data_IF_967348411867
#
_entry.id   IF_967348411867
#
_cell.length_a   1.000
_cell.length_b   1.000
_cell.length_c   1.000
_cell.angle_alpha   90.00
_cell.angle_beta   90.00
_cell.angle_gamma   90.00
#
_symmetry.space_group_name_H-M   'P 1'
#
loop_
_entity.id
_entity.type
_entity.pdbx_description
1 polymer ?
#
# COMPACT_ATOMS: atom_id res chain seq x y z
N UNK A 1 20.57 -7.89 2.07
CA UNK A 1 20.77 -6.90 1.99
C UNK A 1 22.09 -6.17 3.21
N UNK A 2 22.40 -5.34 2.39
CA UNK A 2 23.42 -4.78 3.45
C UNK A 2 23.00 -3.89 4.96
N UNK A 3 24.04 -3.95 6.43
CA UNK A 3 22.78 -4.08 7.23
C UNK A 3 22.92 -2.07 7.44
N UNK A 4 24.22 -1.39 6.56
CA UNK A 4 24.48 -0.13 6.79
C UNK A 4 23.43 0.72 5.93
N UNK A 5 22.89 -0.20 5.12
CA UNK A 5 21.74 0.64 4.32
C UNK A 5 20.78 0.97 5.09
N UNK A 6 19.91 -0.41 5.85
CA UNK A 6 18.86 -0.39 7.02
C UNK A 6 18.58 0.74 7.74
N UNK A 7 20.31 0.88 8.33
CA UNK A 7 20.47 1.86 9.69
C UNK A 7 20.68 3.38 8.61
N UNK A 8 20.78 3.42 7.56
CA UNK A 8 20.63 4.79 6.69
C UNK A 8 19.27 4.82 6.06
N UNK A 9 18.55 3.99 6.14
CA UNK A 9 16.88 4.10 5.74
C UNK A 9 16.52 5.65 5.54
N UNK A 10 16.38 6.09 7.08
CA UNK A 10 15.83 7.48 7.06
C UNK A 10 16.21 8.50 6.21
N UNK A 11 17.79 7.84 5.73
CA UNK A 11 18.40 9.48 5.37
C UNK A 11 17.98 9.30 3.57
N UNK A 12 17.77 7.60 3.24
CA UNK A 12 17.87 7.67 1.78
C UNK A 12 16.11 7.60 0.85
N UNK A 13 15.27 7.46 1.50
CA UNK A 13 14.06 7.38 1.31
C UNK A 13 13.29 8.79 0.53
N UNK A 14 13.95 10.09 0.93
CA UNK A 14 13.71 10.85 -0.06
C UNK A 14 14.42 11.26 -0.60
N UNK A 15 15.22 10.48 -1.40
CA UNK A 15 15.86 10.47 -2.81
C UNK A 15 15.46 10.79 -3.81
N UNK A 16 15.70 11.20 -4.91
CA UNK A 16 15.35 10.62 -6.25
C UNK A 16 15.42 9.70 -7.10
N UNK A 17 16.26 8.71 -6.43
CA UNK A 17 16.41 7.27 -7.21
C UNK A 17 15.30 6.17 -6.14
N UNK A 18 14.53 6.86 -5.06
CA UNK A 18 13.40 6.58 -4.50
C UNK A 18 12.09 6.62 -4.82
N UNK A 19 12.17 7.39 -6.08
CA UNK A 19 11.00 8.28 -6.84
C UNK A 19 10.49 7.55 -8.03
N UNK A 20 9.46 7.64 -8.03
CA UNK A 20 8.75 6.86 -9.49
C UNK A 20 7.59 7.78 -9.75
N UNK A 21 7.97 8.22 -10.97
CA UNK A 21 6.48 8.93 -11.43
C UNK A 21 5.67 8.07 -12.07
N UNK A 22 4.06 8.04 -11.50
CA UNK A 22 3.26 6.88 -12.26
C UNK A 22 2.09 7.89 -12.76
N UNK A 23 1.02 7.31 -13.63
CA UNK A 23 -0.70 8.30 -13.50
C UNK A 23 -1.13 7.48 -12.29
N UNK A 24 -2.31 8.50 -11.87
CA UNK A 24 -2.84 8.18 -10.60
C UNK A 24 -3.14 6.93 -10.15
N UNK A 25 -3.76 5.97 -11.14
CA UNK A 25 -4.80 4.99 -11.54
C UNK A 25 -3.13 3.58 -10.75
N UNK A 26 -2.18 3.99 -11.55
CA UNK A 26 -1.63 3.42 -11.26
C UNK A 26 -0.21 3.22 -10.03
N UNK A 27 -0.30 4.60 -9.84
CA UNK A 27 0.31 5.22 -8.09
C UNK A 27 -0.27 4.56 -7.28
N UNK A 28 -2.41 4.16 -7.35
CA UNK A 28 -2.80 4.31 -6.01
C UNK A 28 -3.09 2.47 -6.15
N UNK A 29 -2.63 1.91 -7.37
CA UNK A 29 -2.16 0.45 -6.83
C UNK A 29 -1.19 -0.04 -6.78
N UNK A 30 0.30 1.10 -6.77
CA UNK A 30 1.43 0.11 -6.52
C UNK A 30 1.61 0.65 -5.00
N UNK A 31 0.87 1.70 -4.91
CA UNK A 31 0.79 2.25 -2.94
C UNK A 31 0.16 1.24 -2.51
N UNK A 32 -1.27 0.37 -2.67
CA UNK A 32 -1.43 -0.45 -2.41
C UNK A 32 -1.19 -2.49 -2.28
N UNK A 33 -0.11 -1.89 -2.86
CA UNK A 33 0.87 -3.50 -3.00
C UNK A 33 -0.43 -4.06 -3.57
N UNK A 34 -1.08 -3.77 -4.96
CA UNK A 34 -2.31 -4.32 -5.51
C UNK A 34 -1.23 -5.10 -6.91
N UNK A 35 0.18 -4.27 -7.52
CA UNK A 35 0.79 -4.50 -8.15
C UNK A 35 2.62 -4.14 -7.95
N UNK A 36 3.17 -4.63 -8.37
CA UNK A 36 4.79 -4.33 -8.10
C UNK A 36 5.32 -4.26 -9.18
N UNK A 37 7.20 -3.89 -9.65
CA UNK A 37 7.79 -4.44 -10.28
C UNK A 37 8.67 -5.29 -10.04
N UNK A 38 8.55 -6.39 -10.97
CA UNK A 38 9.28 -7.46 -10.50
C UNK A 38 10.67 -7.47 -11.86
N UNK A 39 11.88 -7.63 -10.26
CA UNK A 39 12.98 -7.99 -11.37
C UNK A 39 13.67 -8.39 -12.59
N UNK A 40 13.75 -8.15 -13.41
CA UNK A 40 14.12 -9.28 -14.04
C UNK A 40 16.07 -9.65 -14.50
N UNK A 41 16.16 -10.47 -14.85
CA UNK A 41 17.62 -10.72 -15.11
C UNK A 41 18.50 -9.49 -16.28
N UNK A 42 17.67 -8.68 -16.88
CA UNK A 42 18.32 -7.42 -17.12
C UNK A 42 18.54 -6.38 -16.71
N UNK A 43 19.42 -5.73 -16.07
CA UNK A 43 18.89 -4.36 -15.28
C UNK A 43 17.87 -2.79 -15.90
N UNK A 44 17.48 -2.43 -15.15
CA UNK A 44 16.65 -1.87 -14.74
C UNK A 44 15.17 -1.80 -15.98
N UNK A 45 15.02 -3.20 -16.14
CA UNK A 45 13.84 -4.16 -16.76
C UNK A 45 13.48 -4.41 -15.55
N UNK A 46 11.69 -4.43 -15.85
CA UNK A 46 11.00 -5.07 -14.86
C UNK A 46 9.77 -5.73 -15.47
N UNK A 47 9.22 -6.65 -14.89
CA UNK A 47 7.71 -7.01 -15.26
C UNK A 47 6.75 -6.35 -14.33
N UNK A 48 5.50 -6.10 -14.85
CA UNK A 48 4.29 -5.88 -13.49
C UNK A 48 3.78 -7.15 -13.36
N UNK A 49 3.98 -7.61 -12.33
CA UNK A 49 3.45 -8.39 -11.62
C UNK A 49 2.04 -7.57 -10.54
N UNK A 50 0.76 -8.67 -11.15
CA UNK A 50 -0.29 -8.13 -10.56
C UNK A 50 -0.82 -9.51 -9.49
N UNK A 51 -1.19 -9.10 -8.34
CA UNK A 51 -1.59 -10.40 -7.81
C UNK A 51 -2.97 -10.51 -7.26
N UNK A 52 -4.37 -9.98 -8.13
CA UNK A 52 -5.48 -10.15 -8.04
C UNK A 52 -6.08 -9.61 -9.54
N UNK A 53 -6.69 -10.70 -10.16
CA UNK A 53 -7.44 -10.46 -11.36
C UNK A 53 -8.14 -9.15 -12.52
N UNK A 54 -9.08 -9.03 -11.33
CA UNK A 54 -9.75 -7.85 -11.44
C UNK A 54 -8.88 -6.55 -11.92
N UNK A 55 -7.64 -6.79 -10.85
CA UNK A 55 -6.85 -5.32 -10.74
C UNK A 55 -5.90 -5.66 -12.32
N UNK A 56 -5.52 -6.64 -12.58
CA UNK A 56 -4.83 -6.37 -14.16
C UNK A 56 -5.79 -6.74 -14.93
N UNK A 57 -7.26 -7.10 -14.97
CA UNK A 57 -8.13 -6.69 -16.36
C UNK A 57 -8.33 -5.10 -16.23
N UNK A 58 -7.99 -4.25 -15.06
CA UNK A 58 -8.24 -3.09 -14.77
C UNK A 58 -7.20 -2.25 -15.34
N UNK A 59 -5.93 -3.15 -15.17
CA UNK A 59 -4.56 -2.42 -15.49
C UNK A 59 -4.52 -2.75 -17.26
N UNK A 60 -5.18 -3.61 -17.36
CA UNK A 60 -4.71 -3.92 -19.33
C UNK A 60 -5.56 -2.96 -19.39
N UNK A 61 -6.61 -2.68 -19.29
CA UNK A 61 -7.73 -1.39 -19.71
C UNK A 61 -6.78 -0.20 -19.79
N UNK A 62 -6.03 0.41 -18.88
CA UNK A 62 -5.50 1.48 -18.86
C UNK A 62 -4.46 1.89 -19.91
N UNK A 63 -3.79 0.49 -19.80
CA UNK A 63 -2.44 0.64 -20.68
C UNK A 63 -2.47 0.14 -22.17
N UNK A 64 -3.98 -0.37 -22.65
CA UNK A 64 -3.99 -0.59 -23.75
C UNK A 64 -4.39 1.17 -24.77
N UNK A 65 -4.92 2.05 -24.03
CA UNK A 65 -4.97 3.27 -24.46
C UNK A 65 -3.46 4.36 -24.61
N UNK A 66 -2.67 3.25 -24.15
CA UNK A 66 -1.09 3.95 -24.73
C UNK A 66 -0.56 3.16 -25.63
N UNK A 67 -1.38 1.88 -26.10
CA UNK A 67 -0.91 1.27 -27.14
C UNK A 67 -0.07 0.21 -26.47
N UNK A 68 -0.02 -0.08 -25.16
CA UNK A 68 1.12 -1.14 -23.96
C UNK A 68 0.09 -2.37 -23.73
N UNK A 69 1.00 -3.07 -23.29
CA UNK A 69 0.40 -4.54 -22.37
C UNK A 69 0.77 -4.59 -21.39
N UNK A 70 -0.08 -5.52 -20.30
CA UNK A 70 0.74 -5.66 -18.69
C UNK A 70 1.72 -6.66 -19.26
N UNK A 71 2.26 -7.42 -19.95
CA UNK A 71 3.25 -8.29 -20.07
C UNK A 71 4.44 -7.67 -20.76
N UNK A 72 4.57 -6.16 -21.33
CA UNK A 72 5.25 -5.37 -21.84
C UNK A 72 6.41 -5.11 -20.73
N UNK A 73 7.80 -4.94 -20.95
CA UNK A 73 8.65 -4.51 -19.83
C UNK A 73 8.46 -3.08 -19.45
N UNK A 74 8.51 -2.73 -18.27
CA UNK A 74 8.72 -1.58 -17.96
C UNK A 74 10.01 -1.20 -18.00
N UNK A 75 10.89 -0.57 -18.63
CA UNK A 75 12.29 0.10 -18.93
C UNK A 75 12.42 1.08 -18.37
N UNK A 76 13.20 1.50 -17.80
CA UNK A 76 13.75 2.90 -16.92
C UNK A 76 14.87 3.36 -18.10
N UNK A 77 15.10 4.40 -18.56
CA UNK A 77 15.74 4.63 -19.10
C UNK A 77 16.34 6.31 -18.76
N UNK A 78 17.54 6.67 -18.43
CA UNK A 78 18.08 8.03 -18.52
C UNK A 78 18.40 8.96 -19.93
N UNK A 79 17.04 9.56 -19.38
CA UNK A 79 16.79 11.35 -20.51
C UNK A 79 17.46 12.12 -20.80
N UNK A 80 18.13 12.59 -19.78
CA UNK A 80 19.08 13.74 -20.11
C UNK A 80 20.71 12.96 -20.01
N UNK A 81 20.45 13.63 -20.82
CA UNK A 81 22.27 12.98 -21.90
C UNK A 81 23.25 13.98 -20.84
N UNK A 82 22.84 15.22 -20.34
CA UNK A 82 23.72 16.07 -19.61
C UNK A 82 23.85 15.83 -18.15
N UNK A 83 23.18 14.98 -18.08
CA UNK A 83 23.54 14.23 -16.03
C UNK A 83 24.59 13.52 -16.19
N UNK A 84 25.66 13.43 -14.88
CA UNK A 84 26.52 13.03 -14.42
C UNK A 84 26.49 12.38 -13.78
N UNK A 85 25.22 11.72 -13.49
CA UNK A 85 24.79 11.05 -12.49
C UNK A 85 24.43 9.29 -13.03
N UNK A 86 24.53 9.60 -14.27
CA UNK A 86 24.04 7.77 -15.31
C UNK A 86 22.66 7.15 -14.77
N UNK A 87 23.37 6.27 -14.30
CA UNK A 87 22.51 5.28 -13.72
C UNK A 87 21.83 5.51 -12.48
N UNK A 88 22.30 6.27 -11.45
CA UNK A 88 22.10 6.89 -10.34
C UNK A 88 21.12 8.15 -10.41
N UNK A 89 20.14 8.31 -11.56
CA UNK A 89 19.52 8.89 -11.57
C UNK A 89 18.15 8.11 -12.01
N UNK A 90 18.54 6.83 -12.26
CA UNK A 90 16.72 5.92 -12.21
C UNK A 90 16.51 5.30 -10.58
N UNK A 91 15.62 4.90 -10.66
CA UNK A 91 15.01 4.25 -9.60
C UNK A 91 16.04 2.86 -9.19
N UNK A 92 16.38 2.80 -8.17
CA UNK A 92 17.29 2.03 -7.48
C UNK A 92 16.69 0.85 -7.54
N UNK A 93 17.74 -0.46 -7.96
CA UNK A 93 16.68 -1.33 -8.17
C UNK A 93 16.31 -2.25 -7.13
N UNK A 94 17.08 -1.83 -5.43
CA UNK A 94 16.92 -2.54 -4.32
C UNK A 94 15.73 -1.69 -3.79
N UNK A 95 15.04 -0.74 -3.87
CA UNK A 95 13.59 -0.53 -3.03
C UNK A 95 12.80 -1.01 -3.86
N UNK A 96 12.33 -1.12 -5.59
CA UNK A 96 11.83 -1.83 -5.97
C UNK A 96 11.56 -3.08 -6.25
N UNK A 97 12.75 -4.25 -4.79
CA UNK A 97 13.18 -5.49 -4.49
C UNK A 97 11.99 -5.59 -3.44
N UNK A 98 12.25 -4.41 -2.47
CA UNK A 98 12.00 -4.58 -1.27
C UNK A 98 10.22 -4.21 -1.50
N UNK A 99 9.95 -3.25 -2.11
CA UNK A 99 8.62 -3.30 -2.67
C UNK A 99 7.85 -4.37 -3.26
N UNK A 100 8.63 -5.02 -4.02
CA UNK A 100 7.97 -6.36 -5.10
C UNK A 100 8.16 -7.37 -3.63
N UNK A 101 8.76 -7.72 -3.09
CA UNK A 101 8.60 -8.58 -1.64
C UNK A 101 8.04 -8.45 -0.62
N UNK A 102 7.92 -7.14 0.12
CA UNK A 102 6.57 -6.90 1.02
C UNK A 102 5.34 -7.07 0.17
N UNK A 103 5.07 -6.67 -0.85
CA UNK A 103 3.89 -7.18 -1.78
C UNK A 103 3.66 -8.42 -2.03
N UNK A 104 5.02 -9.21 -2.52
CA UNK A 104 4.39 -11.04 -2.30
C UNK A 104 4.31 -11.55 -0.84
N UNK A 105 4.70 -10.93 0.38
CA UNK A 105 4.16 -11.44 1.41
C UNK A 105 3.05 -10.94 2.19
N UNK A 106 2.32 -9.47 1.55
CA UNK A 106 1.55 -9.64 1.98
C UNK A 106 -0.23 -10.24 1.39
N UNK A 107 0.14 -10.51 0.29
CA UNK A 107 -0.46 -11.37 -0.82
C UNK A 107 -0.71 -12.78 -0.39
N UNK A 108 0.99 -13.17 -0.28
CA UNK A 108 0.77 -14.91 0.31
C UNK A 108 0.29 -15.02 1.06
N UNK A 109 -0.06 -14.26 2.82
CA UNK A 109 0.00 -14.12 3.72
C UNK A 109 -1.73 -13.63 4.07
N UNK A 110 -2.23 -13.28 2.98
CA UNK A 110 -3.57 -12.64 2.93
C UNK A 110 -3.78 -11.39 4.14
N UNK A 111 -2.24 -10.65 4.41
CA UNK A 111 -2.34 -9.67 5.48
C UNK A 111 -2.37 -8.62 4.80
N UNK A 112 -2.43 -8.29 3.50
CA UNK A 112 -2.69 -6.96 2.83
C UNK A 112 -4.13 -6.73 2.63
N UNK A 113 -5.11 -7.83 2.93
CA UNK A 113 -6.63 -7.42 2.80
C UNK A 113 -6.94 -7.45 4.46
N UNK A 114 -6.62 -8.13 5.32
CA UNK A 114 -6.93 -7.99 6.47
C UNK A 114 -6.36 -6.59 6.79
N UNK A 115 -5.04 -5.68 7.25
CA UNK A 115 -5.13 -4.33 7.16
C UNK A 115 -5.98 -3.23 6.23
N UNK A 116 -6.22 -3.82 4.40
CA UNK A 116 -7.82 -2.86 4.23
C UNK A 116 -8.45 -2.45 4.86
N UNK A 117 -9.02 -3.83 5.13
CA UNK A 117 -10.47 -4.12 5.84
C UNK A 117 -10.25 -3.40 7.58
N UNK A 118 -9.51 -3.53 8.06
CA UNK A 118 -8.89 -3.07 9.24
C UNK A 118 -8.82 -0.98 9.00
N UNK A 119 -8.05 -1.38 8.35
CA UNK A 119 -8.28 -0.02 8.01
C UNK A 119 -9.35 1.10 7.66
N UNK A 120 -10.46 0.21 6.52
CA UNK A 120 -11.54 0.79 5.77
C UNK A 120 -12.30 1.01 7.22
N UNK A 121 -12.31 0.02 8.48
CA UNK A 121 -13.51 -0.45 9.46
C UNK A 121 -13.04 1.01 10.37
N UNK A 122 -11.46 1.73 10.82
CA UNK A 122 -10.99 2.25 11.75
C UNK A 122 -10.29 3.68 10.71
N UNK A 123 -11.17 4.01 9.33
CA UNK A 123 -10.06 5.69 8.68
C UNK A 123 -9.47 6.39 9.87
N UNK A 124 -7.97 6.45 9.65
CA UNK A 124 -7.12 7.56 10.24
C UNK A 124 -8.41 8.92 10.26
N UNK A 125 -8.89 9.16 11.18
CA UNK A 125 -9.53 10.79 11.70
C UNK A 125 -8.48 11.53 11.53
N UNK A 126 -8.83 12.57 10.84
CA UNK A 126 -7.56 13.56 10.94
C UNK A 126 -7.48 14.34 11.82
N UNK A 127 -8.16 14.04 12.98
CA UNK A 127 -7.45 14.57 14.24
C UNK A 127 -6.98 13.93 14.79
N UNK A 128 -7.28 12.06 14.96
CA UNK A 128 -5.64 11.74 15.50
C UNK A 128 -5.03 10.99 14.60
N UNK A 129 -3.92 12.21 15.45
CA UNK A 129 -2.12 11.99 14.86
C UNK A 129 -2.24 10.24 14.40
N UNK A 130 -2.04 9.94 12.96
CA UNK A 130 -1.93 8.79 12.18
C UNK A 130 -1.62 7.65 13.65
N UNK A 131 -1.86 6.75 13.62
CA UNK A 131 -1.32 5.59 14.39
C UNK A 131 0.07 5.66 14.16
N UNK A 132 0.98 6.03 14.11
CA UNK A 132 2.39 5.67 14.05
C UNK A 132 3.13 4.47 14.80
N UNK A 133 2.37 3.95 15.19
CA UNK A 133 2.47 2.89 16.24
C UNK A 133 1.24 2.15 16.27
N UNK A 134 2.03 0.78 15.89
CA UNK A 134 0.38 -0.20 16.75
C UNK A 134 -0.02 -0.29 17.70
N UNK A 135 0.99 0.05 18.85
CA UNK A 135 0.01 0.67 19.92
C UNK A 135 -0.86 1.92 19.96
N UNK A 136 -0.90 2.31 18.96
CA UNK A 136 -1.77 3.40 18.86
C UNK A 136 -3.25 2.86 17.36
N UNK A 137 -2.62 1.89 16.92
CA UNK A 137 -3.97 1.25 15.96
C UNK A 137 -4.51 0.40 16.95
N UNK A 138 -3.83 -0.30 17.95
CA UNK A 138 -4.48 -1.34 18.95
C UNK A 138 -5.75 -0.48 20.11
N UNK A 139 -4.94 0.78 20.40
CA UNK A 139 -5.56 1.38 21.03
C UNK A 139 -7.09 2.35 20.61
N UNK A 140 -6.85 2.34 19.31
CA UNK A 140 -8.13 2.74 18.43
C UNK A 140 -9.17 1.78 18.36
N UNK A 141 -9.18 0.65 17.64
CA UNK A 141 -9.97 -0.60 17.82
C UNK A 141 -10.07 -0.97 19.59
N UNK A 142 -9.70 -0.75 19.99
CA UNK A 142 -10.22 -1.18 21.49
C UNK A 142 -11.23 0.12 22.02
N UNK A 143 -11.03 1.69 21.52
CA UNK A 143 -12.20 2.49 21.63
C UNK A 143 -13.31 2.51 20.89
N UNK A 144 -13.17 1.93 19.50
CA UNK A 144 -14.28 1.81 18.84
C UNK A 144 -14.81 0.80 19.20
N UNK A 145 -14.50 -0.33 19.95
CA UNK A 145 -14.97 -1.75 20.49
C UNK A 145 -15.75 -1.26 21.54
N UNK A 146 -15.29 -0.56 22.35
CA UNK A 146 -15.90 -0.41 23.74
C UNK A 146 -16.84 0.88 23.43
N UNK A 147 -17.14 2.19 22.65
CA UNK A 147 -18.33 2.44 22.13
C UNK A 147 -18.94 1.91 21.53
N UNK A 148 -18.69 0.66 20.75
CA UNK A 148 -20.08 0.02 19.83
C UNK A 148 -20.68 -0.55 20.95
N UNK A 149 -19.92 -1.32 22.23
CA UNK A 149 -20.72 -2.22 22.92
C UNK A 149 -21.45 -1.25 24.12
N UNK A 150 -20.83 -0.09 24.19
CA UNK A 150 -21.87 0.99 25.33
C UNK A 150 -23.32 1.22 24.50
N UNK A 151 -23.17 1.63 23.21
CA UNK A 151 -24.07 2.38 22.71
C UNK A 151 -24.93 1.19 22.19
N UNK A 152 -24.96 -0.51 22.26
CA UNK A 152 -25.73 -1.66 22.33
C UNK A 152 -26.08 -1.77 23.77
N UNK A 153 -25.28 -1.49 24.51
CA UNK A 153 -25.89 -1.51 25.83
C UNK A 153 -27.18 -0.59 26.55
N UNK A 154 -26.80 0.66 25.74
CA UNK A 154 -27.67 1.77 25.82
C UNK A 154 -29.03 1.56 25.11
N UNK A 155 -29.04 0.53 23.97
CA UNK A 155 -30.26 0.40 22.92
C UNK A 155 -30.82 -1.11 23.94
N UNK A 156 -30.23 -1.68 24.19
CA UNK A 156 -30.48 -2.91 24.89
C UNK A 156 -31.50 -2.57 26.00
N UNK A 157 -30.93 -1.42 27.36
CA UNK A 157 -31.98 -1.40 28.41
C UNK A 157 -32.35 -0.64 27.83
N UNK A 158 -32.79 0.65 26.88
CA UNK A 158 -34.02 1.33 26.38
C UNK A 158 -34.93 0.32 26.14
N UNK A 159 -34.68 -0.64 25.35
CA UNK A 159 -35.51 -1.42 24.88
C UNK A 159 -36.55 -2.98 25.86
N UNK A 160 -35.56 -2.83 26.88
CA UNK A 160 -35.89 -3.65 28.03
C UNK A 160 -36.64 -2.72 28.80
N UNK A 161 -36.55 -1.13 29.50
CA UNK A 161 -37.40 -0.06 29.57
C UNK A 161 -38.73 0.21 29.07
N UNK A 162 -38.65 -0.37 27.59
CA UNK A 162 -40.30 0.00 26.79
C UNK A 162 -40.66 -1.47 26.76
N UNK A 163 -40.17 -2.33 27.11
CA UNK A 163 -41.39 -3.63 27.36
C UNK A 163 -41.24 -4.16 28.49
N UNK A 164 -41.07 -3.41 29.67
CA UNK A 164 -41.38 -3.98 31.16
C UNK A 164 -42.81 -3.41 31.73
N UNK A 165 -43.62 -3.77 31.54
CA UNK A 165 -45.31 -3.64 31.95
C UNK A 165 -45.71 -2.57 32.31
N UNK A 166 -46.57 -2.07 32.01
CA UNK A 166 -48.08 -1.84 32.40
C UNK A 166 -48.78 -3.05 32.71
N UNK A 167 -48.68 -3.99 33.36
CA UNK A 167 -49.91 -4.97 34.22
C UNK A 167 -50.07 -4.14 36.03
#
# INVERSE_FOLDING_TARGET
>A
MPDEFIENLKDTIDQPYNLIMLSLQVHEMFDRYDICLQKTNIAHHYKIQCFNDNKKRYLAHALQFEGRSVDDLVVFKNHDQTSTLGDRALPNPLFLEIHATIAGVLEMSGAGKFLDELLSEYPPTGNSAPASTWAGIERQIMLNDFATQFEAGLKGGLAFLSSGQVN
#
